data_IF_042852960023
#
_entry.id   IF_042852960023
#
_cell.length_a   1.000
_cell.length_b   1.000
_cell.length_c   1.000
_cell.angle_alpha   90.00
_cell.angle_beta   90.00
_cell.angle_gamma   90.00
#
_symmetry.space_group_name_H-M   'P 1'
#
loop_
_entity.id
_entity.type
_entity.pdbx_description
1 polymer ?
#
# COMPACT_ATOMS: atom_id res chain seq x y z
N UNK A 1 -3.46 24.16 8.64
CA UNK A 1 -3.52 23.11 8.99
C UNK A 1 -2.41 22.12 8.40
N UNK A 2 -1.26 22.00 8.95
CA UNK A 2 -0.03 20.85 8.54
C UNK A 2 -1.05 19.56 8.14
N UNK A 3 -1.22 19.29 7.02
CA UNK A 3 -1.05 17.73 5.88
C UNK A 3 -0.55 16.86 7.29
N UNK A 4 -1.33 16.05 7.62
CA UNK A 4 -1.45 14.78 7.93
C UNK A 4 -0.67 13.78 6.88
N UNK A 5 0.50 12.87 7.36
CA UNK A 5 0.92 11.89 6.47
C UNK A 5 1.21 10.99 6.78
N UNK A 6 0.08 9.77 6.11
CA UNK A 6 -0.29 8.26 6.51
C UNK A 6 0.99 7.74 6.15
N UNK A 7 1.18 6.37 6.69
CA UNK A 7 1.89 5.58 6.19
C UNK A 7 1.08 4.27 6.17
N UNK A 8 1.08 3.37 4.67
CA UNK A 8 0.71 2.09 5.11
C UNK A 8 1.86 1.33 5.06
N UNK A 9 2.00 0.15 6.11
CA UNK A 9 2.62 -0.64 7.01
C UNK A 9 2.76 -2.38 6.63
N UNK A 10 3.53 -2.96 6.37
CA UNK A 10 3.67 -4.79 6.27
C UNK A 10 2.50 -5.26 6.38
N UNK A 11 2.38 -6.05 5.29
CA UNK A 11 1.37 -7.43 5.63
C UNK A 11 1.91 -7.75 6.29
N UNK A 12 1.72 -8.72 7.51
CA UNK A 12 1.81 -9.67 8.23
C UNK A 12 1.90 -10.82 7.77
N UNK A 13 2.72 -11.24 7.93
CA UNK A 13 3.51 -13.15 6.59
C UNK A 13 4.00 -13.77 6.93
N UNK A 14 3.97 -14.23 8.10
CA UNK A 14 4.49 -15.80 8.59
C UNK A 14 3.39 -16.54 8.93
N UNK A 15 2.51 -17.53 8.12
CA UNK A 15 1.41 -18.21 8.44
C UNK A 15 0.33 -18.34 7.40
N UNK A 16 -0.17 -18.85 7.38
CA UNK A 16 -1.52 -19.00 6.48
C UNK A 16 -3.00 -18.22 7.47
N UNK A 17 -3.20 -17.01 7.65
CA UNK A 17 -3.15 -16.27 8.35
C UNK A 17 -2.19 -15.24 9.31
N UNK A 18 -1.85 -14.05 8.60
CA UNK A 18 -2.97 -12.89 8.77
C UNK A 18 -2.77 -11.87 7.43
N UNK A 19 -3.39 -11.65 6.92
CA UNK A 19 -3.24 -10.61 5.94
C UNK A 19 -4.17 -9.64 6.53
N UNK A 20 -3.51 -8.29 7.35
CA UNK A 20 -3.90 -7.81 8.26
C UNK A 20 -3.30 -6.10 7.44
N UNK A 21 -3.98 -5.50 6.92
CA UNK A 21 -3.84 -4.31 6.80
C UNK A 21 -3.03 -3.22 7.96
N UNK A 22 -2.21 -2.71 8.06
CA UNK A 22 -1.57 -2.24 9.40
C UNK A 22 -0.84 -0.62 8.74
N UNK A 23 -1.70 0.34 9.04
CA UNK A 23 -0.94 1.79 9.37
C UNK A 23 -1.12 2.73 10.59
N UNK A 24 -0.01 3.77 10.24
CA UNK A 24 0.04 4.90 11.12
C UNK A 24 -0.73 6.16 10.56
N UNK A 25 -1.67 6.92 10.88
CA UNK A 25 -1.78 8.56 10.53
C UNK A 25 -0.99 9.39 11.90
N UNK A 26 0.02 10.38 11.25
CA UNK A 26 0.73 11.09 11.76
C UNK A 26 0.33 12.66 11.51
N UNK A 27 0.76 13.44 12.28
CA UNK A 27 0.98 15.47 12.11
C UNK A 27 2.38 15.26 12.24
N UNK A 28 2.89 16.32 11.53
CA UNK A 28 4.02 17.01 11.91
C UNK A 28 4.25 17.73 12.92
N UNK A 29 5.03 17.50 13.76
CA UNK A 29 5.02 18.15 15.00
C UNK A 29 6.80 18.60 15.30
N UNK A 30 7.27 19.54 14.71
CA UNK A 30 8.81 19.87 14.48
C UNK A 30 9.56 19.30 13.71
N UNK A 31 10.57 18.37 13.83
CA UNK A 31 11.25 17.29 13.54
C UNK A 31 10.74 15.74 13.70
N UNK A 32 9.59 15.63 14.13
CA UNK A 32 9.25 14.75 14.28
C UNK A 32 7.92 14.58 13.95
N UNK A 33 7.06 13.19 14.21
CA UNK A 33 5.56 12.96 13.54
C UNK A 33 4.71 12.46 14.71
N UNK A 34 4.01 13.24 15.25
CA UNK A 34 3.19 12.62 16.20
C UNK A 34 1.93 12.01 15.78
N UNK A 35 1.96 10.66 15.97
CA UNK A 35 0.79 9.47 15.51
C UNK A 35 -0.81 10.06 16.17
N UNK A 36 -1.55 10.32 15.41
CA UNK A 36 -3.02 10.43 15.42
C UNK A 36 -4.06 8.77 15.35
N UNK A 37 -3.77 8.14 14.38
CA UNK A 37 -4.23 7.07 14.80
C UNK A 37 -3.51 6.07 14.26
N UNK A 38 -3.07 4.61 14.42
CA UNK A 38 -3.43 3.29 14.44
C UNK A 38 -4.35 2.49 13.71
N UNK A 39 -3.77 2.36 12.55
CA UNK A 39 -4.46 1.51 11.78
C UNK A 39 -4.84 0.07 11.23
N UNK A 40 -5.48 -0.71 11.52
CA UNK A 40 -5.65 -1.66 11.25
C UNK A 40 -6.67 -2.96 10.98
N UNK A 41 -7.29 -3.34 9.43
CA UNK A 41 -8.32 -3.62 8.85
C UNK A 41 -7.91 -5.12 8.32
N UNK A 42 -8.56 -6.32 8.29
CA UNK A 42 -8.35 -7.11 7.47
C UNK A 42 -8.52 -7.09 5.93
N UNK A 43 -7.74 -7.85 4.94
CA UNK A 43 -7.93 -8.16 3.97
C UNK A 43 -9.07 -8.83 3.70
N UNK A 44 -9.61 -8.77 2.27
CA UNK A 44 -10.64 -9.69 1.55
C UNK A 44 -9.82 -10.91 1.34
N UNK A 45 -10.89 -12.05 1.41
CA UNK A 45 -9.88 -13.43 1.01
C UNK A 45 -8.95 -13.47 -0.41
N UNK A 46 -9.69 -12.44 -1.35
CA UNK A 46 -8.78 -13.00 -2.27
C UNK A 46 -7.47 -12.18 -2.27
N UNK A 47 -7.33 -10.37 -1.26
CA UNK A 47 -6.08 -10.17 -1.30
C UNK A 47 -5.05 -10.92 -0.24
N UNK A 48 -5.98 -11.33 0.60
CA UNK A 48 -4.84 -12.49 1.21
C UNK A 48 -4.13 -13.49 0.83
N UNK A 49 -4.62 -13.74 -0.84
CA UNK A 49 -3.96 -14.69 -1.23
C UNK A 49 -2.86 -14.32 -2.35
N UNK A 50 -2.97 -12.90 -2.56
CA UNK A 50 -2.13 -12.01 -3.91
C UNK A 50 -0.89 -12.39 -2.99
N UNK A 51 0.47 -12.13 -4.39
CA UNK A 51 1.92 -11.78 -4.43
C UNK A 51 1.92 -10.40 -3.11
N UNK A 52 3.18 -10.43 -2.30
CA UNK A 52 3.11 -9.36 -1.75
C UNK A 52 2.74 -8.11 -2.04
N UNK A 53 3.41 -7.74 -2.87
CA UNK A 53 3.41 -6.16 -3.80
C UNK A 53 1.91 -6.16 -3.99
N UNK A 54 1.51 -6.73 -4.64
CA UNK A 54 -0.55 -6.57 -4.72
C UNK A 54 -1.03 -6.59 -3.67
N UNK A 55 -0.50 -7.23 -2.48
CA UNK A 55 -1.14 -7.66 -1.19
C UNK A 55 -0.86 -6.09 -0.34
N UNK A 56 0.22 -5.51 -1.10
CA UNK A 56 0.35 -4.22 -0.01
C UNK A 56 -0.11 -3.11 -0.85
N UNK A 57 -0.52 -2.86 -2.31
CA UNK A 57 -1.03 -2.27 -2.89
C UNK A 57 -2.84 -2.58 -2.26
N UNK A 58 -3.56 -3.18 -2.28
CA UNK A 58 -4.49 -3.34 -1.19
C UNK A 58 -4.27 -3.15 0.27
N UNK A 59 -3.58 -3.18 0.62
CA UNK A 59 -3.29 -2.65 1.80
C UNK A 59 -3.48 -0.93 1.98
N UNK A 60 -2.55 -0.50 1.34
CA UNK A 60 -2.63 1.14 1.54
C UNK A 60 -3.53 1.70 1.06
N UNK A 61 -4.69 0.77 -0.10
CA UNK A 61 -5.77 1.96 -0.39
C UNK A 61 -6.80 1.81 1.04
N UNK A 62 -6.90 0.55 1.95
CA UNK A 62 -7.33 0.84 2.87
C UNK A 62 -7.36 1.41 3.84
N UNK A 63 -6.07 1.48 3.73
CA UNK A 63 -4.97 2.37 4.94
C UNK A 63 -5.91 3.53 5.06
N UNK A 64 -5.84 4.31 3.19
CA UNK A 64 -5.77 5.38 2.93
C UNK A 64 -7.54 5.86 3.18
N UNK A 65 -8.78 5.16 2.79
CA UNK A 65 -9.81 5.02 3.29
C UNK A 65 -10.31 5.04 4.82
N UNK A 66 -9.35 4.28 5.50
CA UNK A 66 -9.48 4.15 6.94
C UNK A 66 -9.11 6.20 6.95
N UNK A 67 -7.52 6.31 6.98
CA UNK A 67 -7.19 7.24 7.03
C UNK A 67 -8.14 8.96 6.69
N UNK A 68 -9.16 9.01 5.75
CA UNK A 68 -10.08 10.07 5.08
C UNK A 68 -11.35 9.88 6.07
N UNK A 69 -11.35 9.21 7.19
CA UNK A 69 -12.16 8.94 7.71
C UNK A 69 -11.74 10.17 9.20
N UNK A 70 -10.57 10.60 9.31
CA UNK A 70 -9.99 11.04 10.49
C UNK A 70 -9.59 12.53 9.96
N UNK A 71 -9.25 12.35 8.58
CA UNK A 71 -8.68 13.34 7.52
C UNK A 71 -10.03 14.57 7.23
N UNK A 72 -11.17 13.92 7.53
CA UNK A 72 -11.91 14.32 6.98
C UNK A 72 -12.00 15.06 5.55
N UNK A 73 -11.34 14.44 4.57
CA UNK A 73 -11.19 14.72 3.35
C UNK A 73 -10.20 15.66 3.19
N UNK A 74 -9.22 16.07 3.94
CA UNK A 74 -8.23 17.11 3.85
C UNK A 74 -6.95 15.95 3.02
N UNK A 75 -6.01 16.63 2.21
CA UNK A 75 -5.00 16.59 1.58
C UNK A 75 -4.28 15.19 2.57
N UNK A 76 -3.73 14.56 2.29
CA UNK A 76 -2.69 13.41 3.33
C UNK A 76 -1.40 13.07 1.91
N UNK A 77 -0.51 12.98 2.93
CA UNK A 77 1.14 12.26 1.82
C UNK A 77 0.53 11.18 2.57
N UNK A 78 0.61 9.73 1.54
CA UNK A 78 0.69 8.45 1.67
C UNK A 78 2.35 8.08 1.37
N UNK A 79 3.02 7.11 2.37
CA UNK A 79 4.60 7.10 2.48
C UNK A 79 4.39 5.66 1.98
N UNK A 80 4.81 5.48 1.14
CA UNK A 80 4.82 3.71 0.57
C UNK A 80 6.78 3.57 0.20
N UNK A 81 6.66 1.83 0.34
CA UNK A 81 8.17 1.61 0.28
C UNK A 81 8.49 1.28 -0.93
N UNK A 82 7.75 1.23 -2.32
CA UNK A 82 7.93 1.15 -3.76
C UNK A 82 6.95 1.61 -4.77
N UNK A 83 6.97 2.15 -5.95
CA UNK A 83 6.29 2.59 -6.94
C UNK A 83 5.37 1.78 -7.19
N UNK A 84 4.29 1.43 -6.32
CA UNK A 84 2.63 0.94 -6.13
C UNK A 84 2.33 1.08 -7.31
N UNK A 85 2.09 2.80 -7.63
CA UNK A 85 1.98 3.21 -9.22
C UNK A 85 2.16 2.49 -10.12
N UNK A 86 3.20 2.23 -9.93
CA UNK A 86 4.21 1.45 -11.61
C UNK A 86 3.55 0.34 -11.31
N UNK A 87 2.95 -0.63 -10.79
CA UNK A 87 2.69 -2.13 -10.42
C UNK A 87 1.38 -1.61 -11.25
N UNK A 88 0.29 -0.81 -10.41
CA UNK A 88 -1.04 -0.93 -10.99
C UNK A 88 -0.81 -0.44 -12.10
N UNK A 89 -0.13 0.47 -12.82
CA UNK A 89 -0.04 0.66 -14.00
C UNK A 89 0.43 0.30 -15.43
N UNK A 90 1.65 -0.99 -15.14
CA UNK A 90 2.33 -1.41 -15.74
C UNK A 90 1.24 -2.87 -16.38
N UNK A 91 1.11 -3.09 -15.21
CA UNK A 91 0.17 -4.68 -15.43
C UNK A 91 -1.17 -5.20 -14.51
N UNK A 92 -1.67 -3.87 -14.15
CA UNK A 92 -2.76 -4.20 -12.86
C UNK A 92 -4.03 -4.69 -13.71
N UNK A 93 -4.35 -4.30 -15.04
CA UNK A 93 -5.05 -5.14 -15.52
C UNK A 93 -4.98 -6.43 -15.76
N UNK A 94 -4.00 -7.08 -16.00
CA UNK A 94 -3.98 -8.29 -16.33
C UNK A 94 -3.74 -9.18 -14.28
N UNK A 95 -3.64 -8.57 -13.63
CA UNK A 95 -3.97 -9.17 -11.99
C UNK A 95 -4.93 -9.18 -11.89
N UNK A 96 -5.59 -7.87 -12.00
CA UNK A 96 -6.87 -7.46 -10.91
C UNK A 96 -8.04 -7.95 -12.02
N UNK A 97 -9.08 -8.21 -11.38
CA UNK A 97 -10.26 -7.95 -11.73
C UNK A 97 -10.71 -6.86 -12.39
N UNK A 98 -11.34 -6.53 -13.28
CA UNK A 98 -11.59 -4.68 -13.68
C UNK A 98 -12.29 -3.51 -12.53
N UNK A 99 -13.34 -4.29 -11.87
CA UNK A 99 -13.43 -3.74 -10.57
C UNK A 99 -12.63 -3.49 -9.73
N UNK A 100 -11.31 -4.16 -8.89
CA UNK A 100 -10.79 -4.15 -8.51
C UNK A 100 -9.64 -2.76 -9.19
N UNK A 101 -9.14 -3.12 -10.30
CA UNK A 101 -7.99 -2.39 -10.55
C UNK A 101 -8.45 -0.51 -10.97
N UNK A 102 -9.63 -0.68 -11.43
CA UNK A 102 -10.60 0.45 -11.37
C UNK A 102 -10.78 1.19 -9.81
N UNK A 103 -11.15 0.63 -9.17
CA UNK A 103 -11.05 1.05 -7.55
C UNK A 103 -9.77 1.60 -6.86
N UNK A 104 -8.65 0.70 -7.28
CA UNK A 104 -7.49 0.86 -6.38
C UNK A 104 -6.69 2.24 -7.93
N UNK A 105 -7.13 2.58 -8.89
CA UNK A 105 -6.30 3.53 -9.49
C UNK A 105 -7.19 4.63 -9.24
N UNK A 106 -8.42 4.65 -9.01
CA UNK A 106 -9.56 5.47 -7.91
C UNK A 106 -9.14 5.55 -6.72
N UNK A 107 -7.95 5.41 -6.10
CA UNK A 107 -8.27 6.03 -4.78
C UNK A 107 -6.40 6.26 -4.77
N UNK A 108 -5.53 5.46 -5.55
CA UNK A 108 -4.05 6.02 -5.36
C UNK A 108 -3.85 6.60 -6.67
N UNK A 109 -4.54 6.71 -7.71
CA UNK A 109 -4.10 7.91 -8.47
C UNK A 109 -4.37 9.02 -9.48
N UNK A 110 -6.01 9.00 -8.43
CA UNK A 110 -6.83 9.69 -9.61
C UNK A 110 -7.17 10.90 -8.86
N UNK A 111 -6.98 10.97 -7.70
CA UNK A 111 -7.54 11.57 -6.00
C UNK A 111 -6.50 13.12 -6.02
N UNK A 112 -7.20 13.85 -5.59
CA UNK A 112 -6.72 15.67 -5.23
C UNK A 112 -5.95 15.33 -3.69
N UNK A 113 -6.76 14.45 -3.13
CA UNK A 113 -6.56 14.29 -1.28
C UNK A 113 -5.81 13.79 -1.52
N UNK A 114 -5.11 12.89 -1.92
CA UNK A 114 -3.92 11.98 -1.50
C UNK A 114 -2.68 11.98 -2.49
N UNK A 115 -1.75 12.47 -1.98
CA UNK A 115 -0.45 12.13 -2.34
C UNK A 115 0.72 11.22 -1.60
N UNK A 116 1.08 10.55 -3.06
CA UNK A 116 2.44 9.16 -2.90
C UNK A 116 3.53 9.48 -3.35
N UNK A 117 4.12 9.53 -2.27
CA UNK A 117 5.67 9.41 -1.70
C UNK A 117 6.02 8.02 -1.65
N UNK A 118 7.53 7.85 -2.15
CA UNK A 118 8.00 6.71 -2.20
C UNK A 118 9.21 6.70 -1.48
N UNK A 119 8.56 5.99 -0.12
CA UNK A 119 10.48 6.19 0.92
C UNK A 119 11.07 4.75 1.20
N UNK A 120 12.24 5.22 1.33
CA UNK A 120 12.84 4.15 2.28
C UNK A 120 12.35 3.60 3.58
N UNK A 121 11.51 4.32 4.48
CA UNK A 121 11.14 4.23 6.11
C UNK A 121 10.17 2.87 6.03
N UNK A 122 11.16 2.13 5.87
CA UNK A 122 10.71 0.46 6.46
C UNK A 122 9.84 0.04 7.67
N UNK A 123 10.60 0.98 8.87
CA UNK A 123 10.28 0.69 10.28
C UNK A 123 9.42 2.09 10.99
N UNK A 124 8.05 1.62 11.62
CA UNK A 124 7.23 1.98 11.95
C UNK A 124 7.44 3.11 13.43
N UNK A 125 8.76 2.90 13.44
CA UNK A 125 9.35 3.83 14.83
C UNK A 125 10.25 4.67 13.84
N UNK A 126 10.80 4.84 13.04
CA UNK A 126 11.45 5.55 11.75
C UNK A 126 10.70 6.55 11.48
N UNK A 127 9.50 5.71 10.88
CA UNK A 127 8.30 7.17 10.64
C UNK A 127 8.09 8.10 11.54
N UNK A 128 7.64 7.86 12.74
CA UNK A 128 7.33 9.33 13.96
C UNK A 128 8.80 9.64 14.06
N UNK A 129 9.81 9.30 14.28
CA UNK A 129 11.36 9.70 14.18
C UNK A 129 11.69 10.87 13.39
N UNK A 130 11.12 10.91 12.12
CA UNK A 130 11.33 11.82 11.17
C UNK A 130 12.66 11.40 10.16
N UNK A 131 13.45 10.22 10.44
CA UNK A 131 14.34 9.45 10.04
C UNK A 131 14.43 8.78 8.64
N UNK A 132 15.52 9.01 7.94
CA UNK A 132 15.47 8.57 6.74
C UNK A 132 16.39 7.19 6.63
N UNK A 133 15.46 6.03 6.54
CA UNK A 133 16.22 4.81 6.39
C UNK A 133 17.14 4.40 5.21
N UNK A 134 17.77 3.46 5.45
CA UNK A 134 18.48 2.54 4.33
C UNK A 134 17.27 2.45 2.93
N UNK A 135 18.10 2.37 1.88
CA UNK A 135 16.97 2.23 0.43
C UNK A 135 16.98 0.50 0.55
N UNK A 136 15.67 0.11 0.47
CA UNK A 136 15.04 -1.34 0.02
C UNK A 136 14.72 -1.33 -1.27
N UNK A 137 15.23 -1.86 -2.17
CA UNK A 137 15.29 -1.70 -3.78
C UNK A 137 14.35 -3.04 -3.38
N UNK A 138 13.28 -3.12 -3.83
CA UNK A 138 12.28 -4.47 -4.29
C UNK A 138 11.47 -4.91 -5.38
N UNK A 139 12.12 -5.20 -6.49
CA UNK A 139 11.74 -5.51 -7.76
C UNK A 139 10.36 -6.33 -7.75
N UNK A 140 9.17 -5.47 -7.75
CA UNK A 140 7.90 -5.77 -7.39
C UNK A 140 6.95 -6.60 -8.45
N UNK A 141 7.89 -6.28 -9.89
CA UNK A 141 7.48 -6.44 -10.90
C UNK A 141 7.85 -7.66 -11.59
N UNK A 142 8.45 -8.10 -11.59
CA UNK A 142 9.79 -9.68 -11.74
C UNK A 142 9.12 -10.29 -10.81
N UNK A 143 8.82 -9.57 -9.37
CA UNK A 143 8.37 -10.69 -8.15
C UNK A 143 7.05 -11.27 -8.21
N UNK A 144 6.30 -10.94 -8.85
CA UNK A 144 4.48 -10.55 -9.38
C UNK A 144 4.56 -11.79 -10.31
N UNK A 145 5.35 -11.14 -11.56
CA UNK A 145 5.48 -11.90 -12.29
C UNK A 145 6.05 -13.52 -12.43
N UNK A 146 7.28 -13.66 -11.83
CA UNK A 146 7.94 -14.71 -11.18
C UNK A 146 6.83 -15.71 -10.58
N UNK A 147 5.98 -15.13 -9.57
CA UNK A 147 4.72 -15.77 -8.54
C UNK A 147 3.40 -16.31 -9.50
N UNK A 148 3.28 -15.88 -10.61
CA UNK A 148 2.29 -16.03 -11.80
C UNK A 148 2.65 -16.27 -12.78
N UNK A 149 3.81 -16.83 -13.04
CA UNK A 149 4.36 -17.49 -14.28
C UNK A 149 4.68 -19.05 -13.71
N UNK A 150 5.42 -19.48 -12.63
CA UNK A 150 5.08 -20.46 -11.77
C UNK A 150 4.15 -21.21 -11.54
N UNK A 151 2.99 -21.13 -11.79
CA UNK A 151 1.66 -21.72 -11.88
C UNK A 151 1.55 -22.23 -13.06
N UNK A 152 1.58 -23.47 -13.09
CA UNK A 152 1.67 -24.06 -14.30
C UNK A 152 0.09 -24.60 -15.28
N UNK A 153 -0.65 -23.73 -13.87
CA UNK A 153 -2.57 -24.15 -14.59
C UNK A 153 -2.82 -22.71 -15.11
N UNK A 154 -1.97 -22.05 -15.31
CA UNK A 154 -2.61 -20.66 -15.95
C UNK A 154 -1.93 -20.20 -17.16
N UNK A 155 -2.82 -20.98 -18.07
CA UNK A 155 -2.51 -20.77 -19.61
C UNK A 155 -3.26 -19.57 -19.65
N UNK A 156 -2.14 -18.78 -20.86
CA UNK A 156 -3.24 -17.22 -21.48
C UNK A 156 -4.01 -17.77 -22.54
N UNK A 157 -4.70 -18.26 -22.82
CA UNK A 157 -5.76 -18.81 -23.26
C UNK A 157 -7.25 -18.53 -22.63
N UNK A 158 -7.67 -17.47 -23.47
CA UNK A 158 -9.48 -17.50 -22.77
C UNK A 158 -10.04 -18.60 -23.05
N UNK A 159 -11.03 -19.56 -22.21
CA UNK A 159 -11.91 -20.18 -22.15
C UNK A 159 -13.05 -19.53 -23.61
#
# INVERSE_FOLDING_TARGET
>A
MVPPVARGNRVDGKGRGQGIALGILAQNLGPYRRAVAYLSKQLDTAAKGWPGCLRAVAAVAINIQEARKFTLGQKMTVLVSHTMSAVLEAKGGHWLSPQRFLKYQAILVEQDDVEIVVTNIVNPASFLSGSTGEPVIHECLETIEATYSSRPDLKDNPA
#
